data_IF_783388104784
#
_entry.id   IF_783388104784
#
_cell.length_a   1.000
_cell.length_b   1.000
_cell.length_c   1.000
_cell.angle_alpha   90.00
_cell.angle_beta   90.00
_cell.angle_gamma   90.00
#
_symmetry.space_group_name_H-M   'P 1'
#
loop_
_entity.id
_entity.type
_entity.pdbx_description
1 polymer ?
#
# COMPACT_ATOMS: atom_id res chain seq x y z
N UNK A 1 -22.35 14.63 -63.61
CA UNK A 1 -23.96 15.00 -63.81
C UNK A 1 -23.82 16.36 -62.05
N UNK A 2 -24.35 17.36 -62.60
CA UNK A 2 -24.09 18.17 -62.24
C UNK A 2 -24.34 18.77 -60.51
N UNK A 3 -23.49 19.42 -60.07
CA UNK A 3 -23.44 20.42 -58.78
C UNK A 3 -24.75 20.92 -58.64
N UNK A 4 -25.53 20.85 -58.56
CA UNK A 4 -26.68 21.84 -58.39
C UNK A 4 -27.88 21.47 -58.26
N UNK A 5 -28.22 20.89 -57.28
CA UNK A 5 -30.04 20.34 -56.49
C UNK A 5 -29.63 20.15 -55.31
N UNK A 6 -29.35 21.10 -54.44
CA UNK A 6 -28.94 21.20 -52.91
C UNK A 6 -28.96 22.36 -51.95
N UNK A 7 -29.90 22.89 -52.68
CA UNK A 7 -29.88 24.45 -52.01
C UNK A 7 -31.82 24.82 -52.35
N UNK A 8 -32.64 24.38 -51.16
CA UNK A 8 -33.79 25.03 -50.98
C UNK A 8 -35.11 24.28 -50.36
N UNK A 9 -34.70 24.23 -48.93
CA UNK A 9 -35.65 24.60 -48.03
C UNK A 9 -35.20 24.89 -46.68
N UNK A 10 -35.52 26.42 -47.36
CA UNK A 10 -34.94 27.14 -45.81
C UNK A 10 -36.99 27.27 -45.71
N UNK A 11 -37.56 27.10 -44.40
CA UNK A 11 -39.12 27.43 -44.02
C UNK A 11 -39.04 27.46 -42.53
N UNK A 12 -39.11 28.63 -42.41
CA UNK A 12 -38.45 29.16 -40.33
C UNK A 12 -40.25 28.57 -39.65
N UNK A 13 -40.53 28.13 -38.40
CA UNK A 13 -41.35 28.64 -37.69
C UNK A 13 -40.46 28.82 -36.35
N UNK A 14 -41.09 29.93 -35.93
CA UNK A 14 -40.10 30.17 -34.31
C UNK A 14 -41.69 29.76 -33.79
N UNK A 15 -41.48 29.20 -32.55
CA UNK A 15 -42.03 29.57 -31.54
C UNK A 15 -41.34 28.81 -29.92
N UNK A 16 -41.99 30.02 -29.17
CA UNK A 16 -41.54 30.40 -28.05
C UNK A 16 -40.92 29.20 -26.84
N UNK A 17 -39.91 29.25 -26.34
CA UNK A 17 -39.84 29.16 -24.93
C UNK A 17 -40.61 28.20 -24.10
N UNK A 18 -39.58 27.32 -23.39
CA UNK A 18 -39.95 26.77 -22.50
C UNK A 18 -38.11 26.35 -21.44
N UNK A 19 -37.86 27.36 -20.78
CA UNK A 19 -36.73 26.90 -19.91
C UNK A 19 -36.96 25.73 -19.20
N UNK A 20 -36.35 24.77 -19.55
CA UNK A 20 -36.41 23.66 -19.28
C UNK A 20 -34.59 23.27 -18.62
N UNK A 21 -34.43 23.95 -17.24
CA UNK A 21 -33.04 23.39 -16.73
C UNK A 21 -32.86 21.93 -16.84
N UNK A 22 -32.42 21.04 -18.04
CA UNK A 22 -31.86 19.97 -18.14
C UNK A 22 -30.42 20.21 -17.26
N UNK A 23 -30.20 19.99 -16.05
CA UNK A 23 -29.58 19.21 -15.44
C UNK A 23 -28.28 18.40 -15.67
N UNK A 24 -27.30 18.33 -16.90
CA UNK A 24 -26.68 17.55 -16.63
C UNK A 24 -26.03 16.77 -15.24
N UNK A 25 -27.06 15.57 -14.89
CA UNK A 25 -26.25 14.87 -13.70
C UNK A 25 -24.87 14.47 -14.35
N UNK A 26 -23.53 15.05 -13.73
CA UNK A 26 -22.28 15.10 -13.90
C UNK A 26 -22.18 13.59 -13.30
N UNK A 27 -22.00 12.20 -14.37
CA UNK A 27 -22.20 11.48 -13.60
C UNK A 27 -20.74 11.15 -12.54
N UNK A 28 -20.90 11.07 -11.93
CA UNK A 28 -19.76 11.37 -10.48
C UNK A 28 -19.29 9.72 -11.23
N UNK A 29 -17.63 10.09 -11.87
CA UNK A 29 -16.90 9.36 -12.58
C UNK A 29 -16.42 8.51 -11.11
N UNK A 30 -16.89 7.14 -10.86
CA UNK A 30 -16.55 5.76 -9.78
C UNK A 30 -15.27 6.38 -10.00
N UNK A 31 -14.41 7.10 -8.89
CA UNK A 31 -12.72 7.27 -8.49
C UNK A 31 -12.54 5.59 -8.64
N UNK A 32 -11.77 5.13 -9.03
CA UNK A 32 -11.19 3.49 -9.20
C UNK A 32 -10.08 3.94 -7.89
N UNK A 33 -10.76 3.05 -6.85
CA UNK A 33 -9.95 2.83 -5.85
C UNK A 33 -8.32 2.38 -6.04
N UNK A 34 -7.60 3.22 -6.90
CA UNK A 34 -6.17 2.70 -6.63
C UNK A 34 -5.94 2.61 -5.57
N UNK A 35 -4.49 1.11 -5.17
CA UNK A 35 -3.96 0.93 -4.57
C UNK A 35 -2.75 1.15 -4.65
N UNK A 36 -1.86 0.65 -3.90
CA UNK A 36 0.00 1.06 -3.75
C UNK A 36 0.05 -0.26 -2.37
N UNK A 37 1.39 -1.01 -3.41
CA UNK A 37 1.79 -1.84 -1.64
C UNK A 37 3.14 -0.97 -1.57
N UNK A 38 2.95 -0.52 -0.54
CA UNK A 38 4.49 -0.03 0.15
C UNK A 38 4.92 -0.76 1.23
N UNK A 39 6.46 -1.30 1.18
CA UNK A 39 6.58 -2.21 2.66
C UNK A 39 8.53 -1.97 2.31
N UNK A 40 8.69 -2.07 3.55
CA UNK A 40 10.33 -2.69 3.88
C UNK A 40 10.01 -3.95 4.05
N UNK A 41 11.58 -4.31 3.79
CA UNK A 41 12.00 -5.79 3.72
C UNK A 41 13.46 -6.29 3.52
N UNK A 42 13.68 -7.22 4.67
CA UNK A 42 14.99 -7.02 4.93
C UNK A 42 15.91 -8.66 4.46
N UNK A 43 16.68 -8.62 3.65
CA UNK A 43 17.69 -9.46 3.24
C UNK A 43 18.82 -10.17 4.10
N UNK A 44 19.38 -10.86 3.87
CA UNK A 44 20.47 -11.29 5.18
C UNK A 44 19.78 -12.64 5.73
N UNK A 45 20.47 -12.68 6.91
CA UNK A 45 20.26 -13.43 8.26
C UNK A 45 18.74 -13.23 8.79
N UNK A 46 17.84 -14.08 8.42
CA UNK A 46 16.51 -14.04 9.41
C UNK A 46 16.03 -15.12 10.43
N UNK A 47 16.04 -14.48 11.67
CA UNK A 47 15.26 -15.71 12.80
C UNK A 47 14.52 -16.94 12.21
N UNK A 48 14.65 -17.76 12.27
CA UNK A 48 14.45 -19.14 12.32
C UNK A 48 14.06 -19.58 10.74
N UNK A 49 14.64 -18.41 9.23
CA UNK A 49 14.59 -18.68 7.95
C UNK A 49 16.37 -18.94 7.79
N UNK A 50 16.59 -18.84 8.04
CA UNK A 50 18.20 -18.47 7.94
C UNK A 50 18.96 -17.11 7.10
N UNK A 51 19.80 -17.71 6.14
CA UNK A 51 20.21 -16.15 5.21
C UNK A 51 19.12 -16.39 4.07
N UNK A 52 18.60 -15.44 3.10
CA UNK A 52 17.95 -15.13 2.12
C UNK A 52 18.31 -13.89 1.90
N UNK A 53 18.44 -13.76 0.14
CA UNK A 53 18.51 -12.79 -0.66
C UNK A 53 17.47 -11.73 -1.33
N UNK A 54 16.16 -12.46 -1.21
CA UNK A 54 14.61 -12.00 -0.99
C UNK A 54 14.15 -11.71 0.89
N UNK A 55 13.80 -10.88 1.18
CA UNK A 55 13.42 -10.85 2.12
C UNK A 55 11.66 -10.97 1.95
N UNK A 56 11.27 -11.73 3.45
CA UNK A 56 10.20 -12.29 3.59
C UNK A 56 8.48 -11.31 3.45
N UNK A 57 9.10 -10.02 3.51
CA UNK A 57 8.21 -9.01 3.09
C UNK A 57 7.81 -8.38 1.95
N UNK A 58 9.15 -8.72 1.20
CA UNK A 58 9.35 -8.42 -0.19
C UNK A 58 8.20 -9.95 -0.89
N UNK A 59 8.19 -10.96 -0.52
CA UNK A 59 7.90 -11.81 -1.03
C UNK A 59 5.80 -11.79 -1.04
N UNK A 60 5.73 -11.69 0.68
CA UNK A 60 4.44 -11.34 0.58
C UNK A 60 3.71 -10.22 -0.55
N UNK A 61 3.98 -8.97 -0.48
CA UNK A 61 3.92 -8.16 -1.43
C UNK A 61 3.88 -8.00 -2.45
N UNK A 62 4.69 -9.00 -3.06
CA UNK A 62 4.59 -8.97 -4.60
C UNK A 62 3.12 -10.22 -4.58
N UNK A 63 2.74 -10.97 -4.12
CA UNK A 63 1.74 -12.03 -3.72
C UNK A 63 0.38 -10.69 -3.81
N UNK A 64 0.15 -9.81 -2.92
CA UNK A 64 -0.54 -8.60 -2.79
C UNK A 64 -0.76 -7.89 -4.24
N UNK A 65 0.55 -7.34 -4.60
CA UNK A 65 0.47 -6.89 -5.95
C UNK A 65 0.00 -7.71 -6.79
N UNK A 66 0.41 -9.18 -7.22
CA UNK A 66 -0.57 -10.19 -8.18
C UNK A 66 -1.87 -9.75 -7.92
N UNK A 67 -2.02 -10.40 -6.54
CA UNK A 67 -3.76 -10.51 -6.70
C UNK A 67 -4.47 -9.22 -6.62
N UNK A 68 -4.04 -7.60 -6.18
CA UNK A 68 -4.90 -7.03 -6.75
C UNK A 68 -4.63 -5.79 -7.93
N UNK A 69 -3.38 -6.08 -9.16
CA UNK A 69 -2.66 -5.29 -9.67
C UNK A 69 -2.47 -3.59 -8.83
N UNK A 70 -2.16 -3.95 -7.48
CA UNK A 70 -1.58 -2.55 -7.15
C UNK A 70 -0.41 -2.14 -7.50
N UNK A 71 0.32 -0.72 -7.75
CA UNK A 71 1.78 -0.76 -8.43
C UNK A 71 2.18 -1.14 -6.67
N UNK A 72 3.79 -1.24 -6.82
CA UNK A 72 4.79 -1.72 -5.69
C UNK A 72 6.07 -0.49 -5.39
N UNK A 73 5.99 -0.04 -4.30
CA UNK A 73 7.05 0.87 -3.69
C UNK A 73 7.83 0.34 -2.66
N UNK A 74 9.06 0.19 -2.30
CA UNK A 74 9.88 -0.51 -1.66
C UNK A 74 10.75 0.69 -1.04
N UNK A 75 10.68 0.42 0.58
CA UNK A 75 11.34 1.50 1.34
C UNK A 75 12.89 0.96 1.46
N UNK A 76 14.03 1.68 0.69
CA UNK A 76 15.34 1.03 0.93
C UNK A 76 16.24 1.92 1.72
N UNK A 77 16.48 1.67 2.95
CA UNK A 77 17.08 2.80 3.85
C UNK A 77 18.10 2.52 3.35
N UNK A 78 18.93 4.34 3.39
CA UNK A 78 19.59 4.72 3.30
C UNK A 78 20.89 4.11 3.33
N UNK A 79 21.28 3.76 4.75
CA UNK A 79 22.16 2.99 5.67
C UNK A 79 21.35 1.70 6.09
N UNK A 80 21.87 0.08 5.18
CA UNK A 80 21.58 -0.58 5.15
C UNK A 80 21.93 -1.48 6.67
N UNK A 81 21.11 -1.41 6.81
CA UNK A 81 20.86 -2.77 8.55
C UNK A 81 22.24 -4.02 7.85
N UNK A 82 22.50 -4.19 9.25
CA UNK A 82 23.38 -5.70 9.05
C UNK A 82 22.99 -6.81 8.37
N UNK A 83 23.53 -7.73 8.26
CA UNK A 83 22.80 -8.86 6.96
C UNK A 83 23.12 -9.87 8.27
N UNK A 84 23.78 -9.66 9.21
CA UNK A 84 23.49 -10.28 10.33
C UNK A 84 22.57 -10.23 11.41
N UNK A 85 21.91 -11.71 11.62
CA UNK A 85 20.28 -10.77 12.67
C UNK A 85 21.40 -10.26 13.74
N UNK A 86 21.97 -11.06 14.94
CA UNK A 86 22.08 -10.65 16.26
C UNK A 86 22.44 -8.86 15.82
N UNK A 87 23.01 -8.42 15.08
CA UNK A 87 23.56 -6.90 14.79
C UNK A 87 22.55 -6.41 14.84
N UNK A 88 21.72 -6.39 13.64
CA UNK A 88 20.18 -6.09 12.48
C UNK A 88 19.31 -6.29 14.00
N UNK A 89 19.31 -6.99 15.15
CA UNK A 89 18.26 -6.47 16.10
C UNK A 89 18.71 -5.46 16.54
N UNK A 90 20.11 -5.48 17.26
CA UNK A 90 20.53 -4.31 17.92
C UNK A 90 20.59 -3.23 17.83
N UNK A 91 20.82 -3.00 16.21
CA UNK A 91 20.25 -1.47 15.50
C UNK A 91 19.08 -1.17 15.75
N UNK A 92 18.24 -2.30 15.52
CA UNK A 92 16.16 -1.85 15.39
C UNK A 92 16.44 -1.33 16.52
N UNK A 93 16.46 -2.05 18.01
CA UNK A 93 16.12 -1.79 19.40
C UNK A 93 16.41 -0.74 19.68
N UNK A 94 18.00 -0.24 19.41
CA UNK A 94 18.08 0.90 19.13
C UNK A 94 17.48 2.42 19.02
N UNK A 95 17.20 2.21 17.54
CA UNK A 95 16.27 2.97 16.84
C UNK A 95 15.05 3.08 17.11
N UNK A 96 14.11 1.83 17.90
CA UNK A 96 13.07 2.12 18.44
C UNK A 96 12.52 2.73 19.70
N UNK A 97 13.87 2.71 20.48
CA UNK A 97 14.28 3.17 21.36
C UNK A 97 14.48 4.56 21.41
N UNK A 98 15.08 4.86 20.98
CA UNK A 98 15.46 6.44 20.77
C UNK A 98 14.20 6.93 19.53
N UNK A 99 13.18 6.35 19.19
CA UNK A 99 11.78 6.69 18.56
C UNK A 99 12.65 7.58 17.04
N UNK A 100 14.07 6.86 16.26
CA UNK A 100 14.52 7.59 15.64
C UNK A 100 13.64 7.69 14.12
N UNK A 101 14.25 8.00 13.22
CA UNK A 101 13.98 8.67 12.15
C UNK A 101 14.81 8.19 10.79
N UNK A 102 15.70 7.01 10.60
CA UNK A 102 16.42 6.37 10.00
C UNK A 102 16.14 6.78 8.35
N UNK A 103 17.13 7.33 7.41
CA UNK A 103 16.76 7.83 6.43
C UNK A 103 16.35 6.78 5.30
N UNK A 104 15.87 7.07 4.23
CA UNK A 104 16.14 5.96 3.14
C UNK A 104 15.99 6.95 2.06
N UNK A 105 16.27 5.71 0.71
CA UNK A 105 16.78 6.37 -0.62
C UNK A 105 15.99 6.86 -1.35
N UNK A 106 16.13 8.10 -2.01
CA UNK A 106 15.12 9.14 -2.54
C UNK A 106 13.95 9.71 -1.73
N UNK A 107 12.97 9.94 -3.11
CA UNK A 107 11.47 10.33 -2.00
C UNK A 107 10.42 9.27 -1.76
N UNK A 108 9.53 10.06 -1.33
CA UNK A 108 8.13 9.01 -1.27
C UNK A 108 7.67 9.21 -2.52
N UNK A 109 6.72 7.93 -2.58
CA UNK A 109 6.45 8.91 -4.00
C UNK A 109 5.03 9.38 -3.93
N UNK A 110 4.38 9.70 -5.00
CA UNK A 110 2.97 10.49 -4.96
C UNK A 110 2.26 9.89 -4.53
N UNK A 111 1.71 10.11 -3.57
CA UNK A 111 -0.03 8.96 -3.22
C UNK A 111 -1.12 9.42 -3.91
N UNK A 112 -1.23 10.95 -4.15
CA UNK A 112 -2.41 11.97 -4.98
C UNK A 112 -3.61 11.01 -5.50
N UNK A 113 -2.76 9.59 -6.04
CA UNK A 113 -3.60 8.97 -6.87
C UNK A 113 -4.21 7.55 -6.06
N UNK A 114 -3.60 7.26 -4.95
CA UNK A 114 -4.12 6.11 -4.27
C UNK A 114 -4.66 6.73 -3.06
N UNK A 115 -5.93 5.30 -2.70
CA UNK A 115 -6.73 5.62 -1.68
C UNK A 115 -6.16 4.69 -0.69
N UNK A 116 -5.74 3.40 -1.32
CA UNK A 116 -5.19 2.19 -0.22
C UNK A 116 -4.22 2.18 -0.46
N UNK A 117 -3.54 2.02 0.64
CA UNK A 117 -1.71 1.64 1.05
C UNK A 117 -1.44 -0.05 1.62
N UNK A 118 -1.66 -0.88 0.93
CA UNK A 118 -0.65 -2.01 1.74
C UNK A 118 0.57 -1.94 2.35
N UNK A 119 0.28 -1.97 3.65
CA UNK A 119 1.52 -1.34 4.36
C UNK A 119 2.42 -2.67 4.65
N UNK A 120 3.32 -3.34 4.39
CA UNK A 120 4.48 -4.43 4.42
C UNK A 120 5.75 -3.80 5.52
N UNK A 121 5.57 -4.87 6.33
CA UNK A 121 6.81 -5.04 7.43
C UNK A 121 7.43 -5.74 7.88
N UNK A 122 8.66 -6.08 8.22
CA UNK A 122 8.95 -7.33 9.52
C UNK A 122 8.68 -6.81 10.47
N UNK A 123 8.42 -7.78 11.21
CA UNK A 123 7.83 -7.64 13.08
C UNK A 123 9.28 -7.74 13.75
N UNK A 124 10.07 -6.24 13.87
CA UNK A 124 11.22 -6.20 14.58
C UNK A 124 10.49 -5.33 16.12
N UNK A 125 10.95 -6.30 17.44
CA UNK A 125 10.96 -5.53 18.94
C UNK A 125 9.00 -5.29 18.59
N UNK A 126 8.31 -6.39 18.18
CA UNK A 126 6.80 -5.71 18.56
C UNK A 126 6.32 -4.66 17.40
N UNK A 127 6.68 -4.36 16.92
CA UNK A 127 7.02 -2.89 15.78
C UNK A 127 6.96 -3.16 14.38
N UNK A 128 6.36 -2.27 13.56
CA UNK A 128 7.27 -1.89 12.39
C UNK A 128 8.81 -1.46 13.06
N UNK A 129 10.10 -1.60 11.82
CA UNK A 129 11.28 -0.81 11.64
C UNK A 129 11.15 0.70 11.83
N UNK A 130 11.85 1.46 12.45
CA UNK A 130 11.54 3.09 12.33
C UNK A 130 11.74 3.52 10.88
N UNK A 131 12.70 3.08 9.93
CA UNK A 131 12.91 3.51 8.61
C UNK A 131 11.19 3.25 7.80
N UNK A 132 10.33 2.62 8.65
CA UNK A 132 8.79 2.87 8.25
C UNK A 132 8.22 3.72 8.45
N UNK A 133 8.80 4.11 9.70
CA UNK A 133 7.86 5.29 10.10
C UNK A 133 8.43 6.48 10.01
N UNK A 134 9.90 6.67 9.06
CA UNK A 134 10.48 8.06 8.37
C UNK A 134 9.55 8.11 6.52
N UNK A 135 9.14 6.93 6.38
CA UNK A 135 8.32 6.85 5.44
C UNK A 135 7.21 8.22 5.33
N UNK A 136 6.58 7.25 6.86
CA UNK A 136 5.26 7.52 7.07
C UNK A 136 5.25 9.10 7.20
N UNK A 137 6.16 9.57 7.59
CA UNK A 137 6.40 11.02 8.29
C UNK A 137 6.68 11.85 7.14
N UNK A 138 7.08 11.17 5.73
CA UNK A 138 7.37 12.42 4.99
C UNK A 138 6.15 11.80 3.83
N UNK A 139 5.19 10.94 3.91
CA UNK A 139 4.50 10.50 2.91
C UNK A 139 3.16 11.15 2.99
N UNK A 140 2.10 11.81 1.87
CA UNK A 140 1.36 12.15 2.30
C UNK A 140 -0.03 11.70 2.43
N UNK A 141 -0.52 10.84 3.85
CA UNK A 141 -1.30 9.44 3.86
C UNK A 141 -2.46 10.15 4.44
N UNK A 142 -2.70 11.69 4.77
CA UNK A 142 -3.90 12.27 5.00
C UNK A 142 -4.77 11.58 4.73
N UNK A 143 -6.25 10.83 4.96
CA UNK A 143 -7.24 10.49 4.02
C UNK A 143 -7.42 9.00 3.96
N UNK A 144 -6.17 8.38 3.56
CA UNK A 144 -5.95 7.28 3.11
C UNK A 144 -6.34 6.16 3.87
N UNK A 145 -6.53 5.08 3.39
CA UNK A 145 -6.69 3.61 3.78
C UNK A 145 -5.24 3.10 4.06
N UNK A 146 -4.89 2.34 5.50
CA UNK A 146 -3.70 1.53 5.71
C UNK A 146 -4.03 0.43 5.94
N UNK A 147 -3.57 -0.45 4.82
CA UNK A 147 -4.01 -2.08 5.62
C UNK A 147 -2.52 -2.56 5.86
N UNK A 148 -2.21 -2.71 6.85
CA UNK A 148 -0.95 -3.25 7.18
C UNK A 148 -0.92 -5.20 7.38
N UNK A 149 0.27 -5.53 6.68
CA UNK A 149 0.79 -6.43 6.55
C UNK A 149 2.32 -7.19 7.07
N UNK A 150 2.54 -7.68 7.50
CA UNK A 150 4.06 -7.98 8.32
C UNK A 150 4.24 -9.60 8.16
N UNK A 151 5.48 -9.88 8.20
CA UNK A 151 6.20 -11.02 8.08
C UNK A 151 6.97 -10.92 9.66
N UNK A 152 7.04 -12.36 10.29
CA UNK A 152 7.46 -12.68 11.41
C UNK A 152 7.39 -13.57 11.92
N UNK A 153 8.02 -13.84 13.40
CA UNK A 153 8.29 -15.77 13.76
C UNK A 153 7.94 -15.88 15.37
N UNK A 154 6.62 -15.55 15.10
CA UNK A 154 5.90 -16.37 16.37
C UNK A 154 4.71 -14.65 17.31
N UNK A 155 5.32 -13.25 16.55
CA UNK A 155 4.52 -11.76 17.13
C UNK A 155 3.71 -11.58 16.74
N UNK A 156 3.41 -11.84 15.58
CA UNK A 156 2.25 -11.59 14.79
C UNK A 156 2.19 -10.03 13.95
N UNK A 157 1.27 -9.43 14.40
CA UNK A 157 1.23 -7.73 13.90
C UNK A 157 1.37 -6.89 15.15
N UNK A 158 1.86 -7.38 16.46
CA UNK A 158 2.49 -6.93 17.43
C UNK A 158 1.91 -5.24 17.44
N UNK A 159 2.28 -4.49 18.00
CA UNK A 159 1.52 -3.20 18.09
C UNK A 159 1.42 -2.23 17.22
N UNK A 160 2.16 -2.48 16.29
CA UNK A 160 2.30 -1.47 14.59
C UNK A 160 0.87 -0.85 14.39
N UNK A 161 -0.05 -1.40 14.02
CA UNK A 161 -1.50 -1.41 13.66
C UNK A 161 -1.99 -0.17 14.40
N UNK A 162 -1.66 -0.49 15.92
CA UNK A 162 -2.75 1.00 17.23
C UNK A 162 -1.46 1.84 16.75
N UNK A 163 -0.13 1.56 16.69
CA UNK A 163 0.53 3.16 16.97
C UNK A 163 0.48 3.62 15.87
N UNK A 164 -0.17 2.85 14.75
CA UNK A 164 -0.07 3.86 13.69
C UNK A 164 -1.35 4.35 13.15
N UNK A 165 -2.48 4.24 14.20
CA UNK A 165 -3.65 4.93 14.07
C UNK A 165 -3.15 6.11 15.04
N UNK A 166 -2.42 5.83 16.19
CA UNK A 166 -2.45 6.80 17.23
C UNK A 166 -1.28 8.08 16.48
N UNK A 167 -0.13 7.33 15.53
CA UNK A 167 0.17 8.65 15.37
C UNK A 167 -0.02 9.35 13.77
N UNK A 168 -0.99 8.44 13.18
CA UNK A 168 -1.55 9.06 12.04
C UNK A 168 -3.11 9.41 11.82
N UNK A 169 -3.71 10.07 12.87
CA UNK A 169 -5.15 9.93 13.11
C UNK A 169 -5.96 10.36 11.71
N UNK A 170 -5.31 10.88 11.16
CA UNK A 170 -6.15 11.55 9.81
C UNK A 170 -6.25 10.03 8.80
N UNK A 171 -5.35 9.22 8.95
CA UNK A 171 -5.52 8.04 8.06
C UNK A 171 -6.64 7.19 8.70
N UNK A 172 -6.92 5.97 7.56
CA UNK A 172 -7.95 5.15 8.44
C UNK A 172 -6.98 3.68 8.13
N UNK A 173 -6.58 3.39 9.59
CA UNK A 173 -5.67 2.40 10.01
C UNK A 173 -6.72 1.02 9.84
N UNK A 174 -6.25 0.03 9.32
CA UNK A 174 -6.85 -1.38 9.54
C UNK A 174 -6.08 -2.18 10.62
N UNK A 175 -7.01 -2.21 11.34
CA UNK A 175 -5.85 -3.10 13.21
C UNK A 175 -6.15 -4.46 12.25
N UNK A 176 -6.79 -5.01 11.83
CA UNK A 176 -6.85 -6.48 11.15
C UNK A 176 -6.00 -6.56 10.17
N UNK A 177 -4.62 -6.93 10.13
CA UNK A 177 -4.15 -6.72 9.28
C UNK A 177 -3.84 -8.33 8.76
N UNK A 178 -2.70 -8.54 7.52
CA UNK A 178 -2.35 -9.88 7.12
C UNK A 178 -0.76 -9.96 8.21
N UNK A 179 -0.72 -11.45 8.53
CA UNK A 179 0.33 -11.58 9.54
C UNK A 179 0.44 -13.16 8.99
N UNK A 180 1.97 -13.17 8.71
CA UNK A 180 2.57 -14.57 8.38
C UNK A 180 3.75 -14.92 8.48
N UNK A 181 4.24 -16.23 8.85
CA UNK A 181 5.00 -16.34 8.87
C UNK A 181 6.47 -16.13 8.61
N UNK A 182 7.82 -15.78 8.26
CA UNK A 182 8.89 -15.84 7.31
C UNK A 182 9.15 -16.70 6.65
N UNK A 183 9.20 -18.00 7.39
CA UNK A 183 9.20 -19.55 6.91
C UNK A 183 8.68 -19.70 6.01
N UNK A 184 7.11 -19.51 6.01
CA UNK A 184 5.99 -20.08 5.03
C UNK A 184 6.06 -18.84 3.93
N UNK A 185 6.56 -17.54 4.09
CA UNK A 185 6.72 -16.45 3.43
C UNK A 185 7.84 -16.88 2.29
N UNK A 186 8.82 -17.70 2.75
CA UNK A 186 9.56 -17.87 2.24
C UNK A 186 9.80 -19.61 1.47
N UNK A 187 9.09 -20.11 1.81
CA UNK A 187 9.15 -21.92 1.56
C UNK A 187 7.89 -22.49 1.35
N UNK A 188 6.66 -21.87 1.00
CA UNK A 188 5.24 -21.92 0.84
C UNK A 188 4.30 -21.03 -0.24
N UNK A 189 4.56 -21.15 -0.94
CA UNK A 189 3.99 -19.81 -1.68
C UNK A 189 2.89 -19.70 -2.38
N UNK A 190 1.85 -21.15 -2.14
CA UNK A 190 1.09 -21.32 -2.06
C UNK A 190 0.03 -20.93 -0.86
N UNK A 191 0.52 -21.29 0.33
CA UNK A 191 0.18 -20.64 1.52
C UNK A 191 -0.05 -19.48 1.79
N UNK A 192 1.16 -18.94 1.34
CA UNK A 192 1.14 -17.38 1.36
C UNK A 192 -0.16 -16.88 0.31
N UNK A 193 -0.16 -17.12 -1.34
CA UNK A 193 -1.28 -16.91 -1.88
C UNK A 193 -2.49 -17.08 -1.46
N UNK A 194 -2.89 -18.13 -0.93
CA UNK A 194 -3.99 -18.38 -0.04
C UNK A 194 -4.38 -17.38 0.97
N UNK A 195 -3.55 -17.31 1.95
CA UNK A 195 -3.50 -16.32 2.94
C UNK A 195 -3.94 -15.09 2.60
N UNK A 196 -3.28 -14.60 1.47
CA UNK A 196 -3.57 -13.07 0.41
C UNK A 196 -4.71 -13.19 0.08
N UNK A 197 -5.47 -14.11 -0.43
CA UNK A 197 -6.51 -14.30 -0.99
C UNK A 197 -7.70 -14.32 0.03
N UNK A 198 -7.52 -14.95 0.98
CA UNK A 198 -8.59 -14.88 2.28
C UNK A 198 -8.72 -13.98 2.95
N UNK A 199 -7.73 -13.09 3.07
CA UNK A 199 -7.19 -11.71 3.72
C UNK A 199 -8.22 -10.41 3.02
N UNK A 200 -7.66 -10.25 1.56
CA UNK A 200 -8.35 -9.54 0.34
C UNK A 200 -9.63 -9.55 0.84
N UNK A 201 -10.79 -10.98 0.53
CA UNK A 201 -12.22 -11.70 0.67
C UNK A 201 -12.35 -10.61 1.66
N UNK A 202 -11.99 -10.81 3.01
CA UNK A 202 -12.32 -9.97 4.26
C UNK A 202 -12.28 -8.67 4.19
N UNK A 203 -11.37 -7.63 3.84
CA UNK A 203 -11.35 -6.82 3.32
C UNK A 203 -12.61 -5.82 1.92
N UNK A 204 -13.01 -6.74 1.56
CA UNK A 204 -13.41 -6.55 0.37
C UNK A 204 -13.25 -5.92 -0.72
N UNK A 205 -11.72 -6.72 -0.55
CA UNK A 205 -10.73 -6.11 -2.08
C UNK A 205 -10.31 -6.98 -3.06
N UNK A 206 -10.88 -7.82 -3.69
CA UNK A 206 -11.51 -9.10 -4.36
C UNK A 206 -11.16 -8.50 -5.56
#
# INVERSE_FOLDING_TARGET
MNRKEFIKIMGAVATAAALGNIGFAEEGKKKMNKSIVVYFSHTGENYSVGVITVGNTAKVAKEIAAQTGAATWEIKEKNPYPEKYTPCIEVAKKEMQAKARPEFVGEAPDLSDYDTIYLGYPNWWADAPMVVYSFLDKAKIDGKTILPFCTHEGSGLGSTARKLAAAYPKAKVELKGLALYGHVAQNEPEAVKSAVAKWLKQLGKE
#
